data_IF_500271290036
#
_entry.id   IF_500271290036
#
_cell.length_a   1.000
_cell.length_b   1.000
_cell.length_c   1.000
_cell.angle_alpha   90.00
_cell.angle_beta   90.00
_cell.angle_gamma   90.00
#
_symmetry.space_group_name_H-M   'P 1'
#
loop_
_entity.id
_entity.type
_entity.pdbx_description
1 polymer ?
#
# COMPACT_ATOMS: atom_id res chain seq x y z
N UNK A 1 -10.48 33.90 -10.57
CA UNK A 1 -9.87 32.26 -10.74
C UNK A 1 -9.14 32.37 -9.65
N UNK A 2 -9.80 30.91 -9.25
CA UNK A 2 -9.91 30.13 -7.24
C UNK A 2 -8.09 30.04 -7.55
N UNK A 3 -7.12 30.89 -6.71
CA UNK A 3 -6.08 30.35 -6.53
C UNK A 3 -5.66 28.95 -6.37
N UNK A 4 -6.85 28.33 -5.28
CA UNK A 4 -6.79 26.81 -4.36
C UNK A 4 -7.27 26.01 -5.89
N UNK A 5 -7.43 26.25 -6.82
CA UNK A 5 -7.40 25.40 -8.03
C UNK A 5 -6.27 25.46 -8.66
N UNK A 6 -5.62 26.40 -9.02
CA UNK A 6 -4.31 26.24 -9.80
C UNK A 6 -3.38 25.66 -8.51
N UNK A 7 -3.04 26.09 -7.11
CA UNK A 7 -2.78 25.33 -6.14
C UNK A 7 -2.79 23.70 -6.18
N UNK A 8 -4.42 23.39 -6.20
CA UNK A 8 -4.54 21.83 -6.25
C UNK A 8 -4.06 21.05 -7.65
N UNK A 9 -3.80 21.88 -8.44
CA UNK A 9 -3.15 21.26 -9.81
C UNK A 9 -1.27 21.21 -9.63
N UNK A 10 -1.04 22.62 -9.30
CA UNK A 10 -0.07 22.56 -8.67
C UNK A 10 1.07 21.08 -7.82
N UNK A 11 0.03 21.25 -6.45
CA UNK A 11 0.29 20.09 -5.70
C UNK A 11 -0.38 18.52 -6.15
N UNK A 12 -1.46 18.41 -7.41
CA UNK A 12 -1.45 17.31 -8.08
C UNK A 12 -0.06 16.71 -8.67
N UNK A 13 1.03 17.56 -8.47
CA UNK A 13 2.24 16.89 -9.55
C UNK A 13 3.27 17.54 -8.90
N UNK A 14 3.70 15.95 -8.10
CA UNK A 14 5.24 16.46 -7.39
C UNK A 14 6.18 16.73 -8.48
N UNK A 15 7.13 17.93 -7.75
CA UNK A 15 7.89 18.23 -9.13
C UNK A 15 8.88 17.20 -8.66
N UNK A 16 9.20 16.66 -9.59
CA UNK A 16 10.10 15.28 -9.95
C UNK A 16 11.27 15.57 -9.60
N UNK A 17 11.63 16.68 -10.09
CA UNK A 17 12.59 17.24 -9.88
C UNK A 17 13.24 17.15 -7.95
N UNK A 18 12.42 17.97 -7.66
CA UNK A 18 12.44 17.69 -6.21
C UNK A 18 13.03 16.45 -5.40
N UNK A 19 11.80 15.16 -6.20
CA UNK A 19 12.29 13.94 -5.65
C UNK A 19 13.68 13.47 -5.76
N UNK A 20 14.41 14.00 -6.61
CA UNK A 20 15.44 13.98 -7.36
C UNK A 20 16.83 14.33 -6.77
N UNK A 21 15.98 15.68 -6.33
CA UNK A 21 17.10 16.80 -5.60
C UNK A 21 17.43 16.21 -3.78
N UNK A 22 16.70 16.06 -3.21
CA UNK A 22 16.56 15.18 -2.16
C UNK A 22 16.88 14.03 -1.56
N UNK A 23 17.37 13.20 -2.89
CA UNK A 23 17.47 11.83 -3.02
C UNK A 23 18.56 11.41 -1.92
N UNK A 24 18.44 11.38 -0.64
CA UNK A 24 19.04 10.69 0.01
C UNK A 24 19.95 9.03 -0.11
N UNK A 25 20.83 9.12 -0.49
CA UNK A 25 21.85 7.55 -0.37
C UNK A 25 20.59 6.32 -0.81
N UNK A 26 20.64 5.62 -1.92
CA UNK A 26 19.50 4.66 -2.13
C UNK A 26 19.15 3.45 -1.34
N UNK A 27 18.76 2.81 -1.09
CA UNK A 27 18.64 1.29 -0.64
C UNK A 27 17.59 0.39 -1.35
N UNK A 28 18.87 -0.63 -1.61
CA UNK A 28 18.71 -1.56 -2.47
C UNK A 28 17.68 -2.52 -2.19
N UNK A 29 17.63 -3.11 -0.92
CA UNK A 29 16.61 -3.85 0.21
C UNK A 29 15.74 -3.09 0.33
N UNK A 30 14.45 -2.91 0.40
CA UNK A 30 13.65 -2.31 1.69
C UNK A 30 12.48 -2.87 1.90
N UNK A 31 12.16 -3.34 3.07
CA UNK A 31 11.22 -3.72 4.05
C UNK A 31 9.90 -3.85 3.33
N UNK A 32 9.06 -4.56 2.72
CA UNK A 32 7.42 -4.44 2.52
C UNK A 32 6.33 -4.23 3.59
N UNK A 33 6.76 -5.16 4.41
CA UNK A 33 6.09 -5.65 5.45
C UNK A 33 7.21 -4.94 7.04
N UNK A 34 6.95 -4.56 7.84
CA UNK A 34 8.06 -3.72 9.05
C UNK A 34 8.47 -5.23 9.16
N UNK A 35 9.54 -4.89 9.96
CA UNK A 35 10.61 -5.84 11.37
C UNK A 35 9.71 -5.81 12.16
N UNK A 36 9.25 -4.92 12.59
CA UNK A 36 8.19 -4.82 13.81
C UNK A 36 7.27 -5.68 13.89
N UNK A 37 6.65 -6.08 12.84
CA UNK A 37 5.17 -6.50 12.57
C UNK A 37 6.32 -8.15 12.69
N UNK A 38 6.96 -8.52 11.84
CA UNK A 38 7.40 -9.54 11.59
C UNK A 38 7.95 -10.60 13.12
N UNK A 39 8.33 -9.94 13.71
CA UNK A 39 9.04 -10.42 14.81
C UNK A 39 7.67 -10.45 15.42
N UNK A 40 6.14 -10.13 15.47
CA UNK A 40 5.15 -10.61 16.35
C UNK A 40 4.79 -11.87 15.96
N UNK A 41 5.41 -12.11 14.74
CA UNK A 41 4.91 -13.64 14.17
C UNK A 41 6.00 -14.60 14.10
N UNK A 42 6.81 -14.19 14.95
CA UNK A 42 8.14 -14.87 15.14
C UNK A 42 7.75 -15.80 16.10
N UNK A 43 8.08 -17.19 16.33
CA UNK A 43 8.40 -17.71 17.56
C UNK A 43 9.36 -17.58 18.58
N UNK A 44 8.98 -18.31 19.81
CA UNK A 44 9.99 -17.32 21.07
C UNK A 44 11.35 -18.47 20.84
N UNK A 45 12.34 -17.32 20.55
CA UNK A 45 13.45 -17.73 20.76
C UNK A 45 14.37 -16.63 21.29
N UNK A 46 15.18 -17.24 21.65
CA UNK A 46 16.15 -15.43 22.15
C UNK A 46 15.88 -14.22 21.04
N UNK A 47 16.73 -13.00 21.46
CA UNK A 47 16.95 -11.92 20.64
C UNK A 47 17.13 -12.22 19.08
N UNK A 48 18.45 -13.09 18.88
CA UNK A 48 19.25 -13.67 17.81
C UNK A 48 18.25 -14.92 17.36
N UNK A 49 17.53 -15.43 17.81
CA UNK A 49 16.46 -16.73 17.66
C UNK A 49 15.05 -17.22 17.15
N UNK A 50 14.86 -15.94 16.89
CA UNK A 50 13.42 -15.31 16.65
C UNK A 50 13.17 -15.93 15.11
N UNK A 51 12.20 -17.07 14.95
CA UNK A 51 12.18 -17.79 13.62
C UNK A 51 10.63 -17.59 13.01
N UNK A 52 10.73 -17.04 11.71
CA UNK A 52 8.82 -17.08 11.22
C UNK A 52 9.10 -17.97 10.05
N UNK A 53 8.04 -18.83 10.02
CA UNK A 53 7.74 -19.37 8.46
C UNK A 53 8.02 -18.67 7.31
N UNK A 54 8.23 -18.58 6.04
CA UNK A 54 7.72 -17.39 5.10
C UNK A 54 7.49 -18.78 4.10
N UNK A 55 6.20 -19.00 3.34
CA UNK A 55 5.39 -19.60 2.92
C UNK A 55 5.29 -19.42 1.37
N UNK A 56 5.65 -20.10 0.66
CA UNK A 56 5.87 -19.64 -1.06
C UNK A 56 4.48 -20.12 -1.32
N UNK A 57 3.79 -19.26 -1.71
CA UNK A 57 2.63 -19.15 -2.54
C UNK A 57 2.89 -20.15 -4.09
N UNK A 58 4.29 -19.16 -4.63
CA UNK A 58 4.67 -19.65 -6.01
C UNK A 58 5.30 -21.50 -5.81
N UNK A 59 5.21 -21.63 -4.97
CA UNK A 59 6.14 -22.90 -4.50
C UNK A 59 5.77 -23.83 -3.52
N UNK A 60 4.18 -24.10 -3.30
CA UNK A 60 3.45 -24.43 -2.05
C UNK A 60 4.46 -26.27 -1.82
N UNK A 61 4.46 -26.57 -2.50
CA UNK A 61 5.02 -28.42 -2.04
C UNK A 61 6.31 -28.40 -1.68
N UNK A 62 7.12 -27.27 -1.57
CA UNK A 62 8.44 -27.10 -1.28
C UNK A 62 8.85 -27.19 0.56
N UNK A 63 9.81 -27.44 0.52
CA UNK A 63 9.99 -27.85 2.40
C UNK A 63 10.17 -26.18 2.70
N UNK A 64 9.56 -25.51 3.06
CA UNK A 64 9.71 -24.34 3.80
C UNK A 64 10.67 -23.92 5.36
N UNK A 65 11.69 -23.62 4.86
CA UNK A 65 12.65 -23.35 6.16
C UNK A 65 12.38 -22.13 6.68
N UNK A 66 12.14 -22.08 7.96
CA UNK A 66 12.31 -21.31 9.41
C UNK A 66 13.22 -20.01 8.86
N UNK A 67 13.25 -18.54 8.86
CA UNK A 67 13.77 -17.60 8.44
C UNK A 67 14.01 -16.71 9.67
N UNK A 68 14.83 -15.91 9.99
CA UNK A 68 14.68 -14.93 10.54
C UNK A 68 13.47 -13.63 10.06
N UNK A 69 13.24 -12.46 11.01
CA UNK A 69 12.63 -11.63 10.23
C UNK A 69 13.13 -10.46 9.56
N UNK A 70 14.31 -10.76 9.66
CA UNK A 70 15.24 -9.88 8.48
C UNK A 70 15.41 -10.19 7.32
N UNK A 71 15.30 -11.42 7.12
CA UNK A 71 15.09 -12.16 5.73
C UNK A 71 14.03 -12.37 5.10
N UNK A 72 12.72 -11.59 5.79
CA UNK A 72 11.40 -11.54 5.46
C UNK A 72 11.21 -10.40 5.09
N UNK A 73 10.05 -10.39 3.98
CA UNK A 73 8.91 -9.33 3.79
C UNK A 73 10.26 -8.11 3.07
N UNK A 74 11.12 -8.33 2.16
CA UNK A 74 11.49 -7.51 1.33
C UNK A 74 11.62 -7.58 0.12
N UNK A 75 11.51 -6.32 -0.90
CA UNK A 75 11.58 -6.20 -2.52
C UNK A 75 12.75 -5.50 -2.66
N UNK A 76 13.56 -5.79 -3.70
CA UNK A 76 14.71 -5.22 -4.23
C UNK A 76 13.91 -4.15 -5.16
N UNK A 77 14.56 -3.06 -4.90
CA UNK A 77 14.33 -1.82 -5.39
C UNK A 77 12.78 -1.08 -5.31
N UNK A 78 12.53 -1.69 -3.99
CA UNK A 78 10.62 -1.02 -3.98
C UNK A 78 10.33 0.21 -4.37
N UNK A 79 11.46 1.41 -3.76
CA UNK A 79 11.28 2.52 -4.49
C UNK A 79 12.70 2.64 -4.85
N UNK A 80 12.76 3.07 -5.84
CA UNK A 80 14.13 3.32 -6.85
C UNK A 80 14.95 4.68 -6.35
N UNK A 81 14.20 6.06 -6.91
CA UNK A 81 14.34 7.27 -6.30
C UNK A 81 13.65 7.94 -4.99
N UNK A 82 14.52 8.64 -4.51
CA UNK A 82 14.58 9.09 -2.62
C UNK A 82 14.16 7.77 -2.03
N UNK A 83 14.50 6.34 -1.94
CA UNK A 83 14.19 5.43 -0.86
C UNK A 83 14.95 5.76 0.31
N UNK A 84 16.24 6.46 0.22
CA UNK A 84 16.62 7.01 1.70
C UNK A 84 15.75 8.12 2.16
N UNK A 85 14.93 8.76 1.61
CA UNK A 85 14.36 10.15 2.31
C UNK A 85 13.32 9.50 2.65
N UNK A 86 12.37 8.33 2.27
CA UNK A 86 10.85 7.12 2.34
C UNK A 86 11.41 6.60 3.35
N UNK A 87 12.68 5.82 3.85
CA UNK A 87 13.09 5.29 5.11
C UNK A 87 12.89 5.94 6.06
N UNK A 88 13.67 7.47 6.10
CA UNK A 88 14.03 7.83 7.75
C UNK A 88 13.18 8.77 7.66
N UNK A 89 12.40 9.50 6.88
CA UNK A 89 11.16 10.58 7.21
C UNK A 89 10.16 9.78 7.14
N UNK A 90 9.66 9.11 6.56
CA UNK A 90 8.23 8.47 6.15
C UNK A 90 8.00 7.15 7.29
N UNK A 91 8.85 6.79 7.08
CA UNK A 91 8.92 4.85 7.20
C UNK A 91 8.94 4.87 8.90
N UNK A 92 10.72 5.47 8.72
CA UNK A 92 11.35 5.38 10.13
C UNK A 92 10.80 5.55 11.32
N UNK A 93 9.80 6.81 11.02
CA UNK A 93 9.14 7.40 12.73
C UNK A 93 7.78 6.64 13.01
N UNK A 94 7.17 5.98 12.33
CA UNK A 94 5.69 4.77 12.42
C UNK A 94 6.62 3.68 12.99
N UNK A 95 7.69 3.12 12.22
CA UNK A 95 8.32 1.88 12.70
C UNK A 95 9.14 1.76 14.61
N UNK A 96 9.41 3.16 14.34
CA UNK A 96 10.14 3.27 15.82
C UNK A 96 8.85 3.26 16.80
N UNK A 97 7.79 3.67 16.72
CA UNK A 97 7.26 3.98 17.43
C UNK A 97 6.12 2.69 17.67
N UNK A 98 5.85 2.16 16.37
CA UNK A 98 5.15 1.10 16.56
C UNK A 98 4.96 0.09 17.59
N UNK A 99 6.58 -0.31 18.12
CA UNK A 99 6.64 -1.30 19.62
C UNK A 99 5.62 -0.48 20.94
N UNK A 100 5.75 0.65 21.36
CA UNK A 100 5.20 1.05 22.17
C UNK A 100 3.72 0.92 21.93
N UNK A 101 2.99 1.39 20.80
CA UNK A 101 1.22 0.71 20.76
C UNK A 101 1.13 -0.55 20.43
N UNK A 102 1.62 -1.31 19.74
CA UNK A 102 1.47 -2.64 19.82
C UNK A 102 1.85 -3.00 21.77
N UNK A 103 2.89 -2.35 22.22
CA UNK A 103 2.31 -3.50 23.90
C UNK A 103 0.92 -2.74 24.54
N UNK A 104 1.28 -1.17 24.10
CA UNK A 104 -0.67 -0.49 24.43
C UNK A 104 -1.68 -1.65 24.21
N UNK A 105 -1.37 -2.35 23.22
CA UNK A 105 -2.72 -2.88 22.24
C UNK A 105 -2.41 -4.38 22.74
N UNK A 106 -1.46 -4.86 23.04
CA UNK A 106 -1.53 -6.37 24.10
C UNK A 106 -2.27 -5.89 25.77
N UNK A 107 -2.07 -5.00 26.85
CA UNK A 107 -2.17 -4.77 27.39
C UNK A 107 -3.03 -4.03 27.72
N UNK A 108 -4.07 -3.99 26.71
CA UNK A 108 -5.23 -3.29 26.19
C UNK A 108 -5.47 -2.04 26.70
N UNK A 109 -4.89 -0.99 26.63
CA UNK A 109 -4.78 0.22 27.18
C UNK A 109 -4.16 1.25 25.64
N UNK A 110 -4.52 0.48 24.74
CA UNK A 110 -4.14 1.49 23.26
C UNK A 110 -5.28 2.31 23.19
N UNK A 111 -6.40 2.30 23.55
CA UNK A 111 -7.66 3.72 23.57
C UNK A 111 -7.22 4.65 24.60
N UNK A 112 -6.36 4.46 25.16
CA UNK A 112 -5.68 5.85 26.40
C UNK A 112 -5.46 6.80 25.67
N UNK A 113 -4.48 6.66 25.05
CA UNK A 113 -3.37 7.33 24.26
C UNK A 113 -3.34 7.27 22.95
N UNK A 114 -4.51 9.03 22.34
CA UNK A 114 -4.50 9.03 20.93
C UNK A 114 -3.18 8.51 20.24
N UNK A 115 -1.88 8.79 20.65
CA UNK A 115 -0.70 8.83 19.80
C UNK A 115 -0.46 7.18 19.27
N UNK A 116 -0.90 6.58 20.33
CA UNK A 116 -0.64 4.85 20.04
C UNK A 116 -2.37 4.41 19.30
N UNK A 117 -3.42 4.86 19.11
CA UNK A 117 -4.45 5.23 17.82
C UNK A 117 -3.46 5.73 16.63
N UNK A 118 -3.20 6.74 16.61
CA UNK A 118 -2.48 6.99 15.46
C UNK A 118 -1.53 6.44 15.01
N UNK A 119 -0.75 5.53 15.72
CA UNK A 119 0.51 5.14 15.16
C UNK A 119 -0.05 3.94 14.59
N UNK A 120 -0.80 3.52 15.02
CA UNK A 120 -1.35 1.69 13.99
C UNK A 120 -2.16 2.12 13.03
N UNK A 121 -3.11 3.67 12.82
CA UNK A 121 -3.59 3.98 11.81
C UNK A 121 -2.68 3.94 10.40
N UNK A 122 -1.64 5.19 10.97
CA UNK A 122 -0.49 4.95 10.03
C UNK A 122 0.13 3.61 10.13
N UNK A 123 0.51 2.85 10.69
CA UNK A 123 1.10 1.45 10.12
C UNK A 123 -0.11 1.04 9.32
N UNK A 124 -1.09 1.01 9.55
CA UNK A 124 -2.09 0.45 8.26
C UNK A 124 -1.90 0.85 6.99
N UNK A 125 -1.96 2.36 6.87
CA UNK A 125 -1.30 3.34 6.01
C UNK A 125 -0.11 2.83 5.17
N UNK A 126 1.01 2.65 5.86
CA UNK A 126 2.46 2.68 5.23
C UNK A 126 2.49 1.40 4.72
N UNK A 127 1.78 0.23 5.48
CA UNK A 127 1.70 -0.89 4.96
C UNK A 127 0.88 -1.71 3.75
N UNK A 128 -0.26 -0.49 3.49
CA UNK A 128 -1.05 -0.31 2.37
C UNK A 128 -0.15 0.46 1.32
N UNK A 129 0.00 1.27 1.43
CA UNK A 129 1.01 2.09 0.30
C UNK A 129 1.93 1.43 0.00
N UNK A 130 3.19 1.03 0.88
CA UNK A 130 4.03 -0.15 0.42
C UNK A 130 4.05 -0.87 0.47
N UNK A 131 3.33 -2.00 -0.46
CA UNK A 131 2.61 -3.20 -1.08
C UNK A 131 2.98 -3.12 -2.10
N UNK A 132 3.05 -4.33 -2.98
CA UNK A 132 3.91 -4.58 -4.34
C UNK A 132 2.01 -4.20 -5.15
N UNK A 133 1.04 -4.90 -4.59
CA UNK A 133 -0.65 -4.47 -5.13
C UNK A 133 0.05 -3.22 -5.63
N UNK A 134 0.03 -2.18 -4.62
CA UNK A 134 -0.02 -0.37 -5.26
C UNK A 134 0.96 0.10 -6.20
N UNK A 135 1.85 -0.63 -5.74
CA UNK A 135 3.21 -0.54 -6.91
C UNK A 135 2.94 -0.85 -8.50
N UNK A 136 2.51 -1.61 -8.89
CA UNK A 136 1.53 -2.81 -9.81
C UNK A 136 0.49 -2.09 -10.00
N UNK A 137 -0.09 -1.64 -9.19
CA UNK A 137 -2.04 -0.71 -10.25
C UNK A 137 -1.07 0.41 -10.53
N UNK A 138 -0.53 1.64 -9.66
CA UNK A 138 0.14 2.81 -10.42
C UNK A 138 0.72 2.29 -11.51
N UNK A 139 1.47 1.41 -11.75
CA UNK A 139 2.42 1.62 -12.63
C UNK A 139 1.28 1.00 -14.25
N UNK A 140 -0.19 0.28 -13.93
CA UNK A 140 -0.77 -0.46 -14.85
C UNK A 140 -1.99 0.71 -15.12
N UNK A 141 -2.68 1.85 -14.21
CA UNK A 141 -3.47 2.61 -14.07
C UNK A 141 -2.47 3.82 -15.05
N UNK A 142 -1.64 3.91 -15.01
CA UNK A 142 -1.16 5.29 -15.40
C UNK A 142 -1.39 5.97 -16.74
N UNK A 143 -1.39 4.83 -17.79
CA UNK A 143 -1.70 4.97 -19.24
C UNK A 143 -2.93 5.63 -19.36
N UNK A 144 -3.88 4.66 -18.41
CA UNK A 144 -5.62 5.24 -18.61
C UNK A 144 -5.65 6.53 -17.72
N UNK A 145 -5.25 7.44 -16.67
CA UNK A 145 -5.18 8.40 -16.41
C UNK A 145 -5.02 9.08 -17.21
N UNK A 146 -3.83 9.27 -17.72
CA UNK A 146 -3.34 9.84 -19.41
C UNK A 146 -4.53 10.68 -20.30
N UNK A 147 -4.71 9.40 -20.47
CA UNK A 147 -5.62 9.29 -21.60
C UNK A 147 -7.04 10.25 -20.86
N UNK A 148 -7.66 9.59 -19.91
CA UNK A 148 -8.55 10.01 -19.48
C UNK A 148 -7.97 12.26 -18.87
N UNK A 149 -7.18 12.04 -18.26
CA UNK A 149 -6.97 13.69 -18.04
C UNK A 149 -6.51 13.97 -19.48
N UNK A 150 -6.40 14.21 -20.61
CA UNK A 150 -5.79 14.80 -22.38
C UNK A 150 -7.44 14.88 -22.24
N UNK A 151 -8.50 14.20 -22.38
CA UNK A 151 -10.03 14.65 -22.34
C UNK A 151 -10.66 15.59 -21.39
N UNK A 152 -10.34 15.28 -20.53
CA UNK A 152 -10.09 17.09 -19.77
C UNK A 152 -10.07 17.88 -19.80
N UNK A 153 -8.61 18.06 -20.08
CA UNK A 153 -8.29 19.27 -20.65
C UNK A 153 -8.05 19.59 -22.42
N UNK A 154 -8.60 18.61 -22.78
CA UNK A 154 -8.96 19.67 -23.95
C UNK A 154 -10.37 19.97 -24.03
N UNK A 155 -11.51 19.49 -23.03
CA UNK A 155 -13.08 19.73 -22.65
C UNK A 155 -13.03 21.03 -21.97
N UNK A 156 -12.59 20.85 -20.70
CA UNK A 156 -12.84 21.36 -19.36
C UNK A 156 -11.92 22.51 -18.96
N UNK A 157 -10.62 21.83 -19.02
CA UNK A 157 -9.23 22.60 -18.96
C UNK A 157 -8.62 23.31 -19.53
N UNK A 158 -9.45 23.72 -20.70
CA UNK A 158 -8.88 24.43 -21.94
C UNK A 158 -8.21 25.89 -21.75
N UNK A 159 -8.97 26.68 -20.65
CA UNK A 159 -8.78 27.77 -20.18
C UNK A 159 -7.72 27.73 -19.10
N UNK A 160 -6.90 26.77 -18.52
CA UNK A 160 -5.94 26.13 -17.95
C UNK A 160 -5.05 25.94 -18.44
N UNK A 161 -5.24 25.24 -19.67
CA UNK A 161 -4.07 24.87 -21.08
C UNK A 161 -3.28 26.87 -21.59
N UNK A 162 -3.91 27.15 -21.80
CA UNK A 162 -4.22 28.49 -22.46
C UNK A 162 -3.40 29.04 -21.08
N UNK A 163 -3.17 29.18 -20.16
CA UNK A 163 -2.99 29.44 -19.07
C UNK A 163 -1.51 29.04 -18.78
N UNK A 164 -1.37 27.68 -19.10
CA UNK A 164 0.31 27.17 -18.82
C UNK A 164 1.37 27.33 -20.10
N UNK A 165 0.23 27.16 -21.28
CA UNK A 165 1.07 27.61 -22.71
C UNK A 165 1.76 29.20 -22.04
N UNK A 166 0.83 30.53 -21.74
CA UNK A 166 1.57 31.54 -21.54
C UNK A 166 2.41 31.67 -20.90
N UNK A 167 2.36 31.01 -19.87
CA UNK A 167 3.38 30.81 -18.53
C UNK A 167 4.66 30.66 -19.19
N UNK A 168 4.67 29.33 -20.14
CA UNK A 168 5.74 28.77 -20.73
C UNK A 168 6.45 29.30 -22.10
N UNK A 169 5.58 30.01 -22.89
CA UNK A 169 5.90 30.52 -24.08
C UNK A 169 6.08 32.10 -24.14
N UNK A 170 5.41 32.28 -23.00
CA UNK A 170 4.79 34.35 -22.94
C UNK A 170 3.98 34.46 -23.98
N UNK A 171 3.24 33.74 -24.46
CA UNK A 171 2.31 34.25 -25.67
C UNK A 171 0.99 33.45 -25.62
N UNK A 172 -0.39 33.39 -25.83
CA UNK A 172 -1.29 32.71 -26.27
C UNK A 172 -1.39 31.90 -27.36
N UNK A 173 -2.05 31.11 -27.24
CA UNK A 173 -2.00 29.71 -27.80
C UNK A 173 -2.40 30.31 -29.46
N UNK A 174 -2.17 30.18 -30.81
CA UNK A 174 -3.00 30.56 -32.03
C UNK A 174 -3.57 29.69 -32.66
N UNK A 175 -3.91 28.53 -31.81
CA UNK A 175 -4.52 27.92 -32.42
C UNK A 175 -4.79 26.61 -31.85
N UNK A 176 -6.32 26.04 -31.92
CA UNK A 176 -6.10 24.70 -31.19
C UNK A 176 -5.35 23.15 -31.49
N UNK A 177 -4.71 23.26 -32.85
CA UNK A 177 -3.80 22.20 -32.73
C UNK A 177 -2.42 22.45 -32.30
N UNK A 178 -2.03 23.68 -31.93
CA UNK A 178 -1.23 24.42 -31.33
C UNK A 178 -1.30 24.16 -29.55
N UNK A 179 -2.12 24.21 -29.01
CA UNK A 179 -2.53 23.46 -27.47
C UNK A 179 -3.14 22.21 -27.40
N UNK A 180 -3.55 21.35 -28.55
CA UNK A 180 -3.43 20.01 -28.55
C UNK A 180 -2.08 19.67 -28.26
N UNK A 181 -0.83 20.17 -29.14
CA UNK A 181 0.65 19.60 -29.46
C UNK A 181 1.02 20.24 -27.80
N UNK A 182 0.87 21.34 -27.80
CA UNK A 182 1.40 21.64 -26.14
C UNK A 182 1.07 20.21 -25.06
N UNK A 183 -0.28 20.25 -24.91
CA UNK A 183 -1.00 18.91 -24.29
C UNK A 183 0.22 17.70 -24.27
N UNK A 184 0.02 17.48 -25.80
CA UNK A 184 0.81 15.98 -25.73
C UNK A 184 2.40 16.26 -25.76
N UNK A 185 3.34 17.07 -25.81
CA UNK A 185 4.29 17.24 -25.50
C UNK A 185 4.63 17.30 -23.68
N UNK A 186 3.55 17.47 -23.21
CA UNK A 186 3.57 17.83 -21.74
C UNK A 186 3.05 16.22 -20.95
N UNK A 187 2.07 15.60 -21.99
CA UNK A 187 1.40 13.99 -21.48
C UNK A 187 2.32 13.27 -21.83
N UNK A 188 3.04 13.41 -22.67
CA UNK A 188 4.06 12.37 -23.07
C UNK A 188 5.70 12.53 -22.40
N UNK A 189 5.48 13.52 -21.73
CA UNK A 189 6.72 13.95 -20.53
C UNK A 189 6.48 13.09 -19.21
N UNK A 190 4.61 12.36 -19.36
CA UNK A 190 4.48 12.28 -17.85
C UNK A 190 4.60 10.76 -18.23
N UNK A 191 3.49 10.17 -19.40
CA UNK A 191 4.16 8.70 -19.81
C UNK A 191 5.84 8.48 -19.60
N UNK A 192 6.95 9.04 -20.11
CA UNK A 192 8.19 8.65 -19.94
C UNK A 192 8.54 8.55 -18.54
N UNK A 193 7.84 9.65 -17.64
CA UNK A 193 8.57 9.71 -16.59
C UNK A 193 7.41 8.15 -15.67
N UNK A 194 6.22 7.77 -15.96
CA UNK A 194 6.11 6.81 -15.27
C UNK A 194 6.65 5.46 -15.57
N UNK A 195 6.99 5.57 -17.06
CA UNK A 195 8.04 4.05 -17.71
C UNK A 195 8.66 4.02 -16.48
N UNK A 196 9.31 5.34 -15.93
CA UNK A 196 10.91 5.49 -15.43
C UNK A 196 10.73 5.24 -13.90
N UNK A 197 9.21 4.65 -13.80
CA UNK A 197 9.10 4.48 -12.12
C UNK A 197 9.23 5.59 -11.04
N UNK A 198 9.84 6.80 -11.81
CA UNK A 198 10.11 8.06 -11.05
C UNK A 198 8.93 8.45 -10.57
N UNK A 199 7.73 8.75 -10.92
CA UNK A 199 6.28 8.88 -10.73
C UNK A 199 5.76 8.57 -9.63
N UNK A 200 6.22 6.85 -9.47
CA UNK A 200 5.27 6.05 -8.61
C UNK A 200 6.41 6.83 -7.01
N UNK A 201 7.98 6.84 -7.36
CA UNK A 201 8.27 6.85 -6.01
C UNK A 201 8.21 7.86 -5.25
N UNK A 202 7.99 9.57 -6.19
CA UNK A 202 7.38 10.45 -6.02
C UNK A 202 5.94 10.52 -5.39
N UNK A 203 4.89 10.21 -5.60
CA UNK A 203 4.23 10.11 -4.94
C UNK A 203 3.64 9.35 -3.80
N UNK A 204 4.92 8.42 -3.26
CA UNK A 204 4.40 7.19 -2.31
C UNK A 204 4.19 7.97 -1.03
N UNK A 205 5.08 8.86 -1.01
CA UNK A 205 4.96 10.18 0.28
C UNK A 205 3.50 10.87 0.39
N UNK A 206 2.77 10.93 -0.34
CA UNK A 206 1.67 11.85 -1.04
C UNK A 206 0.43 11.44 -0.89
N UNK A 207 0.51 10.00 -1.13
CA UNK A 207 -0.11 8.59 -1.07
C UNK A 207 -0.15 8.37 0.49
N UNK A 208 1.02 8.42 1.11
CA UNK A 208 1.02 7.92 2.73
C UNK A 208 0.12 8.72 3.27
N UNK A 209 0.19 10.40 3.29
CA UNK A 209 -0.23 11.56 3.96
C UNK A 209 -1.86 11.77 3.65
N UNK A 210 -1.75 11.49 2.46
CA UNK A 210 -3.30 11.13 1.86
C UNK A 210 -3.99 10.41 2.58
N UNK A 211 -3.69 8.68 2.48
CA UNK A 211 -4.51 7.77 3.06
C UNK A 211 -4.35 8.42 4.75
N UNK A 212 -3.39 8.86 5.60
CA UNK A 212 -3.90 9.07 6.69
C UNK A 212 -4.56 10.59 7.23
N UNK A 213 -4.54 11.17 6.30
CA UNK A 213 -5.64 11.75 6.48
C UNK A 213 -7.67 11.33 6.28
N UNK A 214 -7.20 10.68 5.04
CA UNK A 214 -8.60 9.89 4.98
C UNK A 214 -9.32 9.03 5.96
N UNK A 215 -8.17 8.50 6.80
CA UNK A 215 -8.29 7.91 8.04
C UNK A 215 -8.59 8.28 9.34
N UNK A 216 -8.08 9.73 9.34
CA UNK A 216 -8.05 10.27 10.37
C UNK A 216 -8.98 10.10 11.53
N UNK A 217 -10.35 9.97 10.91
CA UNK A 217 -11.44 9.88 11.50
C UNK A 217 -12.76 8.72 11.37
N UNK A 218 -11.70 7.51 11.44
CA UNK A 218 -12.31 6.72 11.44
C UNK A 218 -11.86 5.99 12.68
N UNK A 219 -12.88 5.43 12.94
CA UNK A 219 -12.41 4.33 14.60
C UNK A 219 -11.68 3.27 14.08
N UNK A 220 -10.61 2.62 15.36
CA UNK A 220 -9.39 1.76 15.38
C UNK A 220 -10.14 0.94 16.40
N UNK A 221 -10.32 -0.64 15.24
CA UNK A 221 -10.70 -1.54 16.06
C UNK A 221 -9.52 -2.81 16.24
N UNK A 222 -9.47 -3.21 17.74
CA UNK A 222 -8.35 -4.18 17.85
C UNK A 222 -9.46 -5.47 18.10
N UNK A 223 -9.25 -6.69 16.70
CA UNK A 223 -9.57 -7.87 17.09
C UNK A 223 -8.64 -8.98 17.39
N UNK A 224 -9.70 -9.79 18.40
CA UNK A 224 -9.13 -11.11 19.09
C UNK A 224 -9.49 -12.54 18.22
N UNK A 225 -8.88 -13.23 17.79
CA UNK A 225 -9.36 -14.43 17.80
C UNK A 225 -9.83 -15.14 18.67
N UNK A 226 -10.92 -16.25 19.39
CA UNK A 226 -11.19 -16.29 20.23
C UNK A 226 -10.57 -17.95 20.36
N UNK A 227 -9.71 -18.57 19.38
CA UNK A 227 -9.07 -19.61 19.34
C UNK A 227 -8.20 -19.22 18.41
N UNK A 228 -7.38 -20.05 17.86
CA UNK A 228 -6.08 -20.29 16.66
C UNK A 228 -5.29 -19.58 16.71
N UNK A 229 -4.67 -18.54 15.62
CA UNK A 229 -3.52 -17.74 14.76
C UNK A 229 -4.04 -16.98 13.97
N UNK A 230 -3.84 -15.84 13.56
CA UNK A 230 -3.39 -15.00 12.70
C UNK A 230 -2.29 -15.52 11.69
N UNK A 231 -1.96 -15.15 10.22
CA UNK A 231 -0.61 -15.28 9.48
C UNK A 231 -0.76 -13.73 9.13
N UNK A 232 -0.24 -13.25 7.93
CA UNK A 232 0.13 -12.15 7.84
C UNK A 232 1.19 -12.23 6.31
N UNK A 233 0.27 -11.77 5.06
CA UNK A 233 1.02 -11.50 3.54
C UNK A 233 2.09 -10.80 4.19
N UNK A 234 2.74 -10.72 2.72
CA UNK A 234 3.55 -9.95 2.18
C UNK A 234 3.27 -8.87 1.52
N UNK A 235 1.96 -8.41 1.67
CA UNK A 235 0.71 -7.45 1.45
C UNK A 235 0.17 -7.66 2.61
N UNK A 236 0.70 -6.79 3.72
CA UNK A 236 -0.37 -6.91 5.27
C UNK A 236 -1.54 -6.46 5.38
N UNK A 237 -1.59 -5.11 4.50
CA UNK A 237 -2.79 -4.40 4.47
C UNK A 237 -3.35 -4.37 3.39
N UNK A 238 -4.83 -4.82 4.11
CA UNK A 238 -5.71 -5.42 2.60
C UNK A 238 -6.96 -4.79 2.95
N UNK A 239 -7.56 -3.92 1.78
CA UNK A 239 -8.96 -3.43 2.05
C UNK A 239 -9.93 -4.45 1.65
N UNK A 240 -11.06 -4.31 2.25
CA UNK A 240 -11.93 -5.51 2.63
C UNK A 240 -13.39 -4.60 2.42
N UNK A 241 -13.98 -5.64 1.53
CA UNK A 241 -15.60 -5.33 1.14
C UNK A 241 -16.44 -6.90 1.89
N UNK A 242 -17.16 -6.63 2.48
CA UNK A 242 -17.87 -8.06 3.51
C UNK A 242 -19.01 -8.25 2.28
N UNK A 243 -19.71 -7.40 1.17
CA UNK A 243 -20.07 -7.47 0.31
C UNK A 243 -19.96 -8.61 -0.89
N UNK A 244 -19.00 -8.46 -1.29
CA UNK A 244 -17.90 -9.14 -2.51
C UNK A 244 -17.24 -9.92 -2.35
N UNK A 245 -17.15 -10.47 -0.84
CA UNK A 245 -16.04 -11.62 -0.17
C UNK A 245 -14.61 -11.51 -1.27
N UNK A 246 -14.05 -10.30 -1.12
CA UNK A 246 -13.28 -10.05 -2.40
C UNK A 246 -12.36 -9.19 -1.26
N UNK A 247 -10.95 -9.21 -1.46
CA UNK A 247 -9.94 -8.08 -0.59
C UNK A 247 -8.60 -7.74 -1.58
N UNK A 248 -8.38 -6.73 -1.09
CA UNK A 248 -7.05 -6.11 -1.60
C UNK A 248 -7.61 -5.38 -3.30
N UNK A 249 -6.61 -4.40 -3.29
CA UNK A 249 -6.37 -3.45 -4.51
C UNK A 249 -6.39 -4.58 -5.90
N UNK A 250 -6.10 -5.46 -5.94
CA UNK A 250 -6.20 -6.03 -7.39
C UNK A 250 -7.48 -7.04 -7.39
N UNK A 251 -8.51 -6.79 -6.09
CA UNK A 251 -10.40 -7.08 -6.64
C UNK A 251 -10.59 -5.58 -6.99
N UNK A 252 -10.27 -4.96 -7.05
CA UNK A 252 -10.92 -3.32 -7.72
C UNK A 252 -11.55 -2.89 -6.15
N UNK A 253 -10.69 -3.26 -5.06
CA UNK A 253 -11.29 -2.48 -3.17
C UNK A 253 -10.23 -0.86 -3.25
N UNK A 254 -10.56 -0.34 -3.86
CA UNK A 254 -9.68 1.32 -3.43
C UNK A 254 -9.95 1.34 -2.18
N UNK A 255 -9.21 2.46 -1.22
CA UNK A 255 -9.08 2.80 0.13
C UNK A 255 -10.66 3.37 0.11
N UNK A 256 -10.95 4.21 -0.37
CA UNK A 256 -12.22 5.00 -0.28
C UNK A 256 -13.32 4.31 -0.22
N UNK A 257 -13.22 2.94 -1.70
CA UNK A 257 -14.46 2.22 -1.64
C UNK A 257 -14.54 1.05 -0.71
N UNK A 258 -13.40 1.05 0.62
CA UNK A 258 -13.29 -0.41 1.41
C UNK A 258 -14.33 -0.09 2.23
N UNK A 259 -14.65 -1.20 3.17
CA UNK A 259 -15.77 -1.13 4.09
C UNK A 259 -14.43 -0.92 5.12
N UNK A 260 -13.70 -1.92 5.12
CA UNK A 260 -12.12 -1.71 5.75
C UNK A 260 -11.45 -1.58 5.62
N UNK A 261 -10.32 -1.65 5.92
CA UNK A 261 -8.77 -2.35 6.02
C UNK A 261 -8.21 -2.82 7.60
N UNK A 262 -8.01 -4.11 6.81
CA UNK A 262 -7.12 -5.11 7.99
C UNK A 262 -5.85 -5.34 8.04
N UNK A 263 -5.21 -5.26 8.86
CA UNK A 263 -4.03 -5.30 9.18
C UNK A 263 -3.40 -6.29 10.33
N UNK A 264 -3.09 -7.69 10.37
CA UNK A 264 -2.93 -8.54 11.45
C UNK A 264 -1.60 -8.27 11.91
N UNK A 265 -1.43 -7.89 13.49
CA UNK A 265 -0.96 -7.15 14.25
C UNK A 265 0.02 -8.34 15.17
N UNK A 266 -0.52 -9.00 14.89
CA UNK A 266 0.70 -10.53 15.65
C UNK A 266 -0.35 -11.47 15.20
N UNK A 267 -0.07 -12.83 15.87
CA UNK A 267 -0.72 -14.01 16.04
C UNK A 267 -2.32 -14.13 16.84
N UNK A 268 -2.59 -13.24 17.22
CA UNK A 268 -3.27 -12.92 18.25
C UNK A 268 -3.91 -11.74 18.30
N UNK A 269 -3.89 -10.74 17.20
CA UNK A 269 -4.16 -9.37 17.02
C UNK A 269 -3.96 -8.99 15.60
N UNK A 270 -5.20 -8.50 15.21
CA UNK A 270 -5.58 -7.60 14.30
C UNK A 270 -6.42 -6.34 14.39
N UNK A 271 -5.60 -5.39 13.74
CA UNK A 271 -5.81 -3.96 13.73
C UNK A 271 -7.17 -3.86 12.57
N UNK A 272 -8.24 -3.19 12.79
CA UNK A 272 -8.89 -2.82 11.52
C UNK A 272 -10.02 -1.51 11.42
N UNK A 273 -10.16 -0.86 10.73
CA UNK A 273 -11.23 0.53 10.44
C UNK A 273 -12.28 -0.06 10.60
N UNK A 274 -13.14 1.11 12.10
CA UNK A 274 -14.63 0.71 11.75
C UNK A 274 -14.67 2.10 12.53
N UNK A 275 -16.34 2.24 12.72
CA UNK A 275 -17.01 3.12 12.97
C UNK A 275 -16.47 3.94 14.10
N UNK A 276 -16.12 3.15 15.24
CA UNK A 276 -15.48 3.31 16.57
C UNK A 276 -14.11 3.39 17.00
N UNK A 277 -13.69 3.36 18.00
CA UNK A 277 -12.76 2.53 18.77
C UNK A 277 -13.05 1.61 19.86
N UNK A 278 -13.14 0.31 19.07
CA UNK A 278 -12.79 -0.22 20.13
C UNK A 278 -11.95 -1.98 19.98
N UNK A 279 -12.37 -3.20 21.24
CA UNK A 279 -11.73 -4.10 21.38
C UNK A 279 -13.13 -5.38 20.99
N UNK A 280 -12.53 -5.99 20.13
CA UNK A 280 -13.36 -7.15 19.68
C UNK A 280 -12.84 -8.60 19.78
N UNK A 281 -13.89 -9.40 19.90
CA UNK A 281 -13.51 -10.73 19.86
C UNK A 281 -14.51 -11.30 18.18
N UNK A 282 -13.55 -11.88 17.96
CA UNK A 282 -13.90 -12.83 16.88
C UNK A 282 -14.07 -14.27 16.62
N UNK A 283 -15.24 -14.75 16.13
CA UNK A 283 -15.22 -16.07 16.06
C UNK A 283 -14.17 -17.31 15.21
N UNK A 284 -14.03 -18.36 15.22
CA UNK A 284 -13.09 -18.92 14.50
C UNK A 284 -13.03 -19.04 13.05
N UNK A 285 -14.44 -19.16 12.42
CA UNK A 285 -14.80 -18.58 11.28
C UNK A 285 -14.12 -17.36 10.26
N UNK A 286 -14.41 -16.33 11.28
CA UNK A 286 -14.10 -14.83 10.80
C UNK A 286 -12.45 -14.80 11.02
N UNK A 287 -12.11 -15.34 11.97
CA UNK A 287 -10.62 -15.41 11.57
C UNK A 287 -9.98 -16.51 10.58
N UNK A 288 -10.81 -17.07 10.45
CA UNK A 288 -10.08 -18.42 8.83
C UNK A 288 -10.72 -17.59 7.66
N UNK A 289 -11.77 -16.52 7.71
CA UNK A 289 -11.96 -16.06 6.48
C UNK A 289 -10.95 -15.06 6.06
N UNK A 290 -10.68 -14.33 7.32
CA UNK A 290 -9.52 -12.98 7.51
C UNK A 290 -8.02 -13.75 7.07
N UNK A 291 -7.80 -14.94 7.55
CA UNK A 291 -6.54 -15.27 7.04
C UNK A 291 -6.56 -16.20 5.18
N UNK A 292 -7.69 -16.22 5.62
CA UNK A 292 -7.81 -16.62 3.81
C UNK A 292 -7.89 -15.28 2.54
N UNK A 293 -8.22 -14.23 3.30
CA UNK A 293 -7.75 -12.63 2.64
C UNK A 293 -6.59 -12.82 2.19
N UNK A 294 -5.81 -13.04 3.73
CA UNK A 294 -4.44 -12.79 3.99
C UNK A 294 -3.49 -13.21 2.97
N UNK A 295 -3.50 -14.83 2.57
CA UNK A 295 -3.37 -15.36 1.89
C UNK A 295 -3.88 -15.32 0.01
N UNK A 296 -4.24 -15.16 -0.24
CA UNK A 296 -5.62 -14.28 -1.24
C UNK A 296 -4.69 -13.21 -1.53
N UNK A 297 -3.99 -12.29 -1.07
CA UNK A 297 -3.98 -10.94 -1.06
C UNK A 297 -2.67 -11.07 -1.23
N UNK A 298 -1.85 -11.70 -0.17
CA UNK A 298 -0.21 -11.81 -0.38
C UNK A 298 0.13 -12.28 -2.30
N UNK A 299 1.19 -11.48 -2.23
CA UNK A 299 2.25 -11.73 -3.80
C UNK A 299 3.22 -13.17 -4.06
N UNK A 300 3.49 -13.19 -2.89
CA UNK A 300 4.42 -14.48 -2.92
C UNK A 300 4.43 -15.09 -1.77
N UNK A 301 4.37 -14.82 -0.92
CA UNK A 301 4.82 -15.47 0.65
C UNK A 301 3.63 -14.85 1.35
N UNK A 302 3.31 -15.85 2.63
CA UNK A 302 2.60 -15.80 3.89
C UNK A 302 3.65 -16.26 5.00
N UNK A 303 3.82 -15.42 6.02
CA UNK A 303 4.41 -15.51 6.68
C UNK A 303 3.42 -15.96 8.36
N UNK A 304 3.96 -17.18 8.97
CA UNK A 304 3.32 -17.31 9.69
C UNK A 304 4.33 -18.35 11.20
N UNK A 305 4.17 -18.10 12.26
CA UNK A 305 4.79 -18.58 13.70
C UNK A 305 5.32 -20.45 13.00
N UNK A 306 6.55 -20.92 13.51
CA UNK A 306 6.48 -22.12 13.68
C UNK A 306 5.43 -22.94 14.61
N UNK A 307 5.40 -24.08 14.05
CA UNK A 307 4.12 -24.74 14.86
C UNK A 307 2.69 -23.99 14.69
N UNK A 308 2.29 -23.10 14.26
CA UNK A 308 1.03 -22.70 14.46
C UNK A 308 0.22 -23.72 14.27
N UNK A 309 0.17 -24.57 13.16
CA UNK A 309 -0.88 -25.45 12.35
C UNK A 309 -1.19 -24.63 10.86
N UNK A 310 -0.90 -23.56 11.07
CA UNK A 310 -1.56 -22.90 9.35
C UNK A 310 -0.87 -23.29 8.63
N UNK A 311 0.44 -24.29 8.09
CA UNK A 311 0.80 -24.57 7.22
C UNK A 311 -0.30 -25.04 6.21
N UNK A 312 -1.19 -26.18 7.13
CA UNK A 312 -2.19 -27.01 6.77
C UNK A 312 -3.44 -25.84 6.11
N UNK A 313 -3.75 -25.37 6.47
CA UNK A 313 -4.69 -24.13 6.34
C UNK A 313 -4.26 -23.12 5.11
N UNK A 314 -2.87 -23.16 4.88
CA UNK A 314 -2.40 -22.05 3.62
C UNK A 314 -2.47 -22.97 2.63
N UNK A 315 -2.32 -24.59 2.55
CA UNK A 315 -2.24 -25.25 1.64
C UNK A 315 -3.57 -25.60 1.29
N UNK A 316 -4.69 -25.59 1.93
CA UNK A 316 -6.20 -25.83 1.68
C UNK A 316 -6.64 -24.67 1.12
N UNK A 317 -6.33 -23.42 1.07
CA UNK A 317 -7.05 -22.32 0.27
C UNK A 317 -6.78 -21.93 -1.25
N UNK A 318 -7.87 -22.23 -1.79
CA UNK A 318 -8.09 -21.76 -3.46
C UNK A 318 -6.89 -21.17 -3.77
N UNK A 319 -6.23 -21.70 -5.06
CA UNK A 319 -4.98 -21.12 -5.61
C UNK A 319 -5.49 -19.74 -6.73
N UNK A 320 -5.43 -18.47 -6.29
CA UNK A 320 -5.72 -17.91 -7.39
C UNK A 320 -4.09 -17.76 -8.66
N UNK A 321 -4.86 -18.61 -9.24
CA UNK A 321 -3.90 -18.89 -10.71
C UNK A 321 -3.09 -17.20 -10.74
N UNK A 322 -2.52 -16.97 -10.02
CA UNK A 322 -1.34 -16.19 -10.66
C UNK A 322 -1.43 -15.65 -12.34
N UNK A 323 -2.31 -14.96 -12.86
CA UNK A 323 -2.21 -15.25 -14.89
C UNK A 323 -0.63 -14.51 -14.61
N UNK A 324 -0.64 -15.85 -15.46
CA UNK A 324 1.41 -15.75 -16.45
C UNK A 324 1.81 -14.25 -16.41
N UNK A 325 2.74 -14.11 -15.90
CA UNK A 325 3.17 -12.88 -16.72
C UNK A 325 3.60 -12.97 -17.75
N UNK A 326 2.68 -12.76 -18.62
CA UNK A 326 3.01 -12.62 -20.24
C UNK A 326 1.87 -12.60 -20.63
N UNK A 327 1.32 -12.18 -21.88
CA UNK A 327 0.03 -11.93 -23.14
C UNK A 327 -0.68 -10.67 -22.57
N UNK A 328 -0.21 -9.71 -23.10
CA UNK A 328 -1.92 -9.50 -23.84
C UNK A 328 -2.46 -8.10 -23.01
N UNK A 329 -2.72 -7.05 -24.12
CA UNK A 329 -3.59 -5.67 -24.16
C UNK A 329 -4.55 -6.45 -24.40
N UNK A 330 -5.67 -6.54 -23.65
CA UNK A 330 -6.92 -6.87 -23.73
C UNK A 330 -7.69 -5.52 -22.66
N UNK A 331 -8.66 -4.89 -23.22
CA UNK A 331 -9.31 -3.46 -22.75
C UNK A 331 -9.55 -3.87 -21.46
N UNK A 332 -9.84 -2.92 -20.72
CA UNK A 332 -10.62 -2.50 -19.69
C UNK A 332 -11.87 -1.62 -20.77
N UNK A 333 -12.72 -2.10 -20.67
CA UNK A 333 -14.14 -1.88 -21.07
C UNK A 333 -14.75 -1.37 -19.91
N UNK A 334 -14.93 -0.16 -19.34
CA UNK A 334 -15.66 0.31 -18.73
C UNK A 334 -17.04 1.27 -18.99
N UNK A 335 -18.07 0.77 -18.92
CA UNK A 335 -19.37 1.60 -19.47
C UNK A 335 -19.67 2.60 -18.56
#
# INVERSE_FOLDING_TARGET
MDQEAVQRISAAMPDVRQVLEDAEGPVGEQHTVSKVLLKQFAGHGGRDNRRIIPFSLEYPDSRHRSKSPRECGKVPDFVKFGSGHLERHVWKPIEDALPDALAAVDDRTVFDRPEHVATIKNAIILHFVRSTQIRDLQRDIWPHLVARKREWWLSSGATLLDHGYRLHHGLYPGSVQERQRFLEERLQLWLDTAESELLFDARLEALFHQGCEMVADFGLEILTPERGQFLIGDVPALTVRHDRNKAGVRSGIALGDAHSVVLPLGPRRLAAFGPVNGYGTIPVDLRDRLNGIQVQGADRYVYFRPGSGLEEFVRSQPRVQAVSRGVGRQGFSVA
#
